data_IF_705287308705
#
_entry.id   IF_705287308705
#
_cell.length_a   1.000
_cell.length_b   1.000
_cell.length_c   1.000
_cell.angle_alpha   90.00
_cell.angle_beta   90.00
_cell.angle_gamma   90.00
#
_symmetry.space_group_name_H-M   'P 1'
#
loop_
_entity.id
_entity.type
_entity.pdbx_description
1 polymer ?
#
# COMPACT_ATOMS: atom_id res chain seq x y z
N UNK A 1 -11.49 -23.97 19.25
CA UNK A 1 -10.86 -22.48 19.67
C UNK A 1 -10.16 -21.87 18.84
N UNK A 2 -9.02 -22.02 18.04
CA UNK A 2 -8.39 -21.62 17.09
C UNK A 2 -8.41 -21.74 15.77
N UNK A 3 -9.91 -21.49 15.17
CA UNK A 3 -10.48 -21.07 13.90
C UNK A 3 -10.80 -19.61 13.80
N UNK A 4 -11.27 -19.69 12.68
CA UNK A 4 -11.27 -18.00 12.26
C UNK A 4 -12.70 -17.34 12.99
N UNK A 5 -13.37 -18.40 13.24
CA UNK A 5 -14.89 -18.07 14.08
C UNK A 5 -14.28 -18.14 15.90
N UNK A 6 -13.72 -18.29 15.91
CA UNK A 6 -12.76 -18.60 17.29
C UNK A 6 -12.72 -17.61 18.19
N UNK A 7 -12.44 -17.40 19.50
CA UNK A 7 -12.41 -16.36 20.07
C UNK A 7 -10.46 -15.59 19.79
N UNK A 8 -9.20 -16.78 19.51
CA UNK A 8 -8.50 -15.90 18.96
C UNK A 8 -8.39 -15.59 17.43
N UNK A 9 -9.77 -15.71 16.89
CA UNK A 9 -9.33 -15.28 15.78
C UNK A 9 -9.81 -13.73 14.98
N UNK A 10 -10.19 -13.37 16.34
CA UNK A 10 -10.11 -11.53 16.48
C UNK A 10 -8.76 -11.16 16.27
N UNK A 11 -7.89 -12.01 16.89
CA UNK A 11 -6.47 -11.35 16.84
C UNK A 11 -5.34 -11.51 15.62
N UNK A 12 -5.54 -13.18 15.58
CA UNK A 12 -5.35 -13.62 14.16
C UNK A 12 -5.35 -14.84 13.47
N UNK A 13 -5.19 -14.93 12.24
CA UNK A 13 -6.31 -15.51 11.13
C UNK A 13 -5.58 -17.24 11.25
N UNK A 14 -6.74 -17.91 11.29
CA UNK A 14 -6.56 -19.80 11.28
C UNK A 14 -7.37 -19.76 9.94
N UNK A 15 -6.39 -20.65 9.88
CA UNK A 15 -7.04 -21.68 8.26
C UNK A 15 -8.43 -22.22 8.83
N UNK A 16 -9.27 -22.64 7.94
CA UNK A 16 -10.52 -23.16 8.44
C UNK A 16 -10.66 -25.06 8.34
N UNK A 17 -10.77 -25.49 9.52
CA UNK A 17 -11.07 -26.99 9.02
C UNK A 17 -10.92 -27.86 7.51
N UNK A 18 -10.00 -28.43 7.08
CA UNK A 18 -10.27 -29.19 5.96
C UNK A 18 -9.70 -28.33 4.46
N UNK A 19 -9.12 -26.89 4.95
CA UNK A 19 -8.26 -26.21 3.79
C UNK A 19 -7.38 -26.71 3.79
N UNK A 20 -7.03 -26.54 2.08
CA UNK A 20 -6.33 -26.61 1.24
C UNK A 20 -4.93 -25.61 1.42
N UNK A 21 -3.62 -25.74 2.30
CA UNK A 21 -3.09 -25.00 2.43
C UNK A 21 -2.59 -24.45 0.78
N UNK A 22 -2.22 -25.09 -0.11
CA UNK A 22 -1.64 -24.86 -1.61
C UNK A 22 -2.81 -23.56 -2.21
N UNK A 23 -4.12 -24.27 -1.65
CA UNK A 23 -5.13 -23.31 -2.32
C UNK A 23 -5.07 -21.70 -1.81
N UNK A 24 -5.12 -21.90 -0.14
CA UNK A 24 -5.21 -20.88 0.87
C UNK A 24 -3.61 -19.84 0.17
N UNK A 25 -2.54 -20.63 -0.56
CA UNK A 25 -1.20 -19.61 -0.55
C UNK A 25 -2.27 -18.93 -1.56
N UNK A 26 -1.95 -19.36 -2.98
CA UNK A 26 -2.28 -18.72 -4.02
C UNK A 26 -3.22 -18.26 -3.85
N UNK A 27 -4.19 -17.76 -3.25
CA UNK A 27 -5.44 -16.91 -2.57
C UNK A 27 -4.67 -15.93 -2.47
N UNK A 28 -3.49 -15.92 -1.06
CA UNK A 28 -2.98 -15.01 -0.71
C UNK A 28 -2.19 -14.26 -1.58
N UNK A 29 -1.05 -15.38 -1.95
CA UNK A 29 -0.04 -14.64 -3.41
C UNK A 29 -1.02 -13.45 -4.45
N UNK A 30 -1.99 -14.32 -5.07
CA UNK A 30 -2.83 -13.32 -5.76
C UNK A 30 -3.46 -12.13 -5.66
N UNK A 31 -4.34 -12.39 -4.44
CA UNK A 31 -4.78 -11.30 -4.11
C UNK A 31 -3.70 -10.13 -3.69
N UNK A 32 -2.64 -10.44 -2.91
CA UNK A 32 -1.78 -9.66 -2.55
C UNK A 32 -0.97 -8.95 -3.50
N UNK A 33 -0.53 -9.71 -4.72
CA UNK A 33 -0.08 -9.26 -6.07
C UNK A 33 -1.10 -8.40 -6.91
N UNK A 34 -2.10 -7.93 -6.75
CA UNK A 34 -3.35 -7.53 -7.47
C UNK A 34 -3.32 -6.03 -6.48
N UNK A 35 -3.51 -6.14 -5.12
CA UNK A 35 -3.63 -5.44 -4.55
C UNK A 35 -2.36 -4.57 -4.32
N UNK A 36 -1.44 -4.50 -3.83
CA UNK A 36 0.01 -4.24 -4.46
C UNK A 36 -0.06 -3.44 -5.87
N UNK A 37 -0.16 -4.13 -6.80
CA UNK A 37 -0.20 -3.53 -8.11
C UNK A 37 -1.57 -2.19 -8.37
N UNK A 38 -2.49 -2.61 -7.70
CA UNK A 38 -3.56 -1.66 -7.44
C UNK A 38 -2.68 -0.07 -6.78
N UNK A 39 -2.31 -0.50 -5.54
CA UNK A 39 -1.84 0.66 -4.35
C UNK A 39 -0.57 1.18 -5.22
N UNK A 40 0.43 0.74 -6.26
CA UNK A 40 1.46 1.38 -6.75
C UNK A 40 0.64 2.25 -8.13
N UNK A 41 -0.27 1.54 -8.78
CA UNK A 41 -1.28 2.29 -9.64
C UNK A 41 -1.75 3.76 -8.90
N UNK A 42 -2.25 3.73 -8.35
CA UNK A 42 -3.15 4.56 -7.12
C UNK A 42 -2.32 5.84 -6.93
N UNK A 43 -0.87 5.60 -6.37
CA UNK A 43 -0.15 6.13 -5.94
C UNK A 43 0.96 6.86 -6.93
N UNK A 44 1.05 6.40 -7.89
CA UNK A 44 1.58 7.12 -9.15
C UNK A 44 1.19 8.29 -9.98
N UNK A 45 2.21 8.84 -9.82
CA UNK A 45 1.65 10.55 -10.04
C UNK A 45 1.51 11.25 -11.22
N UNK A 46 1.48 10.05 -12.65
CA UNK A 46 1.18 10.16 -13.52
C UNK A 46 -0.57 9.95 -13.96
N UNK A 47 -0.86 9.50 -13.00
CA UNK A 47 -2.53 8.48 -12.72
C UNK A 47 -3.49 9.64 -12.55
N UNK A 48 -4.06 10.04 -13.57
CA UNK A 48 -5.42 11.11 -13.42
C UNK A 48 -6.61 10.58 -13.07
N UNK A 49 -6.85 9.36 -12.99
CA UNK A 49 -8.12 8.68 -12.42
C UNK A 49 -7.67 8.69 -10.80
N UNK A 50 -6.37 9.06 -9.98
CA UNK A 50 -6.38 8.84 -8.80
C UNK A 50 -5.33 10.30 -8.46
N UNK A 51 -6.22 11.26 -7.79
CA UNK A 51 -5.83 12.52 -7.47
C UNK A 51 -5.40 12.20 -6.06
N UNK A 52 -4.26 13.10 -5.69
CA UNK A 52 -3.94 12.80 -4.29
C UNK A 52 -4.95 12.71 -3.28
N UNK A 53 -6.20 13.49 -3.22
CA UNK A 53 -7.32 13.36 -2.29
C UNK A 53 -8.05 11.70 -2.31
N UNK A 54 -8.45 11.44 -3.83
CA UNK A 54 -9.27 10.43 -3.82
C UNK A 54 -8.13 9.12 -3.32
N UNK A 55 -6.63 9.00 -3.51
CA UNK A 55 -5.66 8.10 -3.27
C UNK A 55 -5.89 7.30 -2.19
N UNK A 56 -7.11 7.52 -1.17
CA UNK A 56 -6.74 6.75 0.71
C UNK A 56 -8.35 6.04 0.27
N UNK A 57 -8.72 6.39 -0.25
CA UNK A 57 -9.96 6.02 -0.86
C UNK A 57 -9.99 4.60 -1.85
N UNK A 58 -9.31 4.92 -3.32
CA UNK A 58 -9.17 4.03 -4.09
C UNK A 58 -8.43 2.81 -3.89
N UNK A 59 -7.39 2.72 -2.53
CA UNK A 59 -6.74 2.24 -1.95
C UNK A 59 -7.57 1.25 -0.51
N UNK A 60 -8.32 1.99 -0.08
CA UNK A 60 -9.28 1.35 0.81
C UNK A 60 -10.29 0.68 0.50
N UNK A 61 -11.25 1.13 -0.53
CA UNK A 61 -12.02 0.27 -1.48
C UNK A 61 -11.97 -1.03 -2.19
N UNK A 62 -10.44 -0.78 -2.46
CA UNK A 62 -9.70 -2.03 -3.02
C UNK A 62 -9.25 -3.16 -2.15
N UNK A 63 -8.74 -2.51 -0.83
CA UNK A 63 -8.40 -3.56 0.38
C UNK A 63 -9.87 -4.21 0.65
N UNK A 64 -10.93 -3.27 0.71
CA UNK A 64 -12.35 -3.82 1.62
C UNK A 64 -13.02 -4.92 0.32
N UNK A 65 -12.91 -4.34 -0.97
CA UNK A 65 -13.09 -5.57 -2.01
C UNK A 65 -12.64 -6.96 -1.99
N UNK A 66 -11.11 -6.92 -1.43
CA UNK A 66 -10.51 -8.20 -1.69
C UNK A 66 -10.95 -8.74 -0.98
N UNK A 67 -10.72 -8.18 0.46
CA UNK A 67 -11.40 -8.67 1.81
C UNK A 67 -12.52 -9.16 1.80
N UNK A 68 -13.17 -8.88 1.68
CA UNK A 68 -14.91 -9.23 1.41
C UNK A 68 -15.25 -10.46 0.59
N UNK A 69 -14.19 -10.85 -0.92
CA UNK A 69 -14.80 -11.68 -1.94
C UNK A 69 -13.48 -12.72 -1.51
N UNK A 70 -12.46 -12.64 -1.05
CA UNK A 70 -11.15 -13.63 -0.76
C UNK A 70 -11.50 -14.09 0.84
N UNK A 71 -12.31 -13.76 1.75
CA UNK A 71 -12.17 -14.30 2.82
C UNK A 71 -12.23 -14.96 3.44
N UNK A 72 -13.25 -15.79 2.65
CA UNK A 72 -14.18 -17.11 2.70
C UNK A 72 -12.44 -18.20 2.99
N UNK A 73 -11.74 -17.95 2.11
CA UNK A 73 -10.20 -18.77 1.91
C UNK A 73 -9.37 -18.38 2.56
N UNK A 74 -9.44 -17.55 3.65
CA UNK A 74 -8.90 -16.62 4.16
C UNK A 74 -7.44 -15.54 3.26
N UNK A 75 -7.59 -14.50 4.01
CA UNK A 75 -6.45 -13.67 3.36
C UNK A 75 -6.46 -12.87 4.64
N UNK A 76 -4.94 -12.66 4.65
CA UNK A 76 -4.41 -11.72 5.48
C UNK A 76 -3.89 -10.93 5.06
N UNK A 77 -3.08 -10.58 3.80
CA UNK A 77 -2.61 -9.30 2.52
C UNK A 77 -1.92 -8.62 3.61
N UNK A 78 -1.67 -8.61 4.96
CA UNK A 78 -0.71 -7.92 5.32
C UNK A 78 0.50 -8.58 6.62
N UNK A 79 1.56 -8.47 6.75
CA UNK A 79 2.20 -9.58 7.52
C UNK A 79 2.19 -8.58 8.83
N UNK A 80 2.12 -7.25 9.39
CA UNK A 80 2.02 -7.11 10.21
C UNK A 80 0.63 -7.31 11.13
N UNK A 81 -0.34 -6.95 10.38
CA UNK A 81 -1.80 -7.35 11.02
C UNK A 81 -2.04 -8.86 11.14
N UNK A 82 -1.23 -9.84 10.54
CA UNK A 82 -1.33 -11.12 10.82
C UNK A 82 0.11 -11.54 12.48
N UNK A 83 1.28 -10.85 12.09
CA UNK A 83 1.89 -11.52 13.31
C UNK A 83 1.93 -11.09 14.39
N UNK A 84 1.23 -9.09 14.60
CA UNK A 84 1.00 -8.50 15.46
C UNK A 84 0.11 -9.20 16.13
N UNK A 85 -1.36 -9.57 15.86
CA UNK A 85 -2.37 -10.42 15.88
C UNK A 85 -2.27 -11.59 16.54
N UNK A 86 -1.03 -12.32 16.07
CA UNK A 86 -0.56 -13.66 16.06
C UNK A 86 0.06 -13.62 17.68
N UNK A 87 1.10 -12.75 17.84
CA UNK A 87 1.16 -12.50 18.72
C UNK A 87 0.77 -12.27 20.33
N UNK A 88 -0.09 -11.42 19.85
CA UNK A 88 -1.14 -11.02 21.08
C UNK A 88 -1.76 -12.54 21.63
N UNK A 89 -2.36 -13.01 20.49
CA UNK A 89 -3.12 -14.79 20.52
C UNK A 89 -2.45 -15.88 21.46
N UNK A 90 -0.69 -15.55 21.23
CA UNK A 90 0.56 -16.31 21.54
C UNK A 90 0.23 -16.07 22.82
N UNK A 91 0.29 -14.53 23.89
CA UNK A 91 0.66 -14.76 24.78
C UNK A 91 -0.92 -14.50 25.83
N UNK A 92 -2.11 -14.45 24.91
CA UNK A 92 -3.03 -15.14 25.67
C UNK A 92 -3.90 -16.27 26.04
N UNK A 93 -3.04 -17.54 25.15
CA UNK A 93 -3.73 -18.64 24.89
C UNK A 93 -2.50 -19.96 24.85
N UNK A 94 -1.28 -19.40 24.82
CA UNK A 94 -0.09 -20.03 24.46
C UNK A 94 0.12 -20.49 23.28
N UNK A 95 1.10 -21.59 22.91
CA UNK A 95 1.82 -22.34 22.00
C UNK A 95 0.90 -22.67 21.28
N UNK A 96 -0.41 -22.89 21.59
CA UNK A 96 -1.82 -23.83 20.85
C UNK A 96 -2.18 -22.96 19.65
N UNK A 97 -2.19 -21.41 20.32
CA UNK A 97 -2.73 -20.63 19.40
C UNK A 97 -1.40 -19.90 17.94
N UNK A 98 -0.61 -20.48 17.41
CA UNK A 98 0.20 -20.30 16.78
C UNK A 98 -0.16 -20.84 15.27
N UNK A 99 -0.97 -21.44 14.72
CA UNK A 99 -1.54 -21.65 13.57
C UNK A 99 -0.95 -22.20 12.81
N UNK A 100 0.03 -22.80 13.19
CA UNK A 100 1.12 -24.00 12.31
C UNK A 100 1.42 -23.37 10.92
N UNK A 101 1.25 -23.95 10.28
CA UNK A 101 2.00 -24.00 8.53
C UNK A 101 0.89 -23.15 7.69
N UNK A 102 -0.38 -22.22 8.21
CA UNK A 102 -1.12 -21.50 7.72
C UNK A 102 -0.59 -20.31 8.45
N UNK A 103 -0.06 -20.16 9.58
CA UNK A 103 0.86 -19.17 10.20
C UNK A 103 2.31 -18.18 9.12
N UNK A 104 2.97 -19.60 8.77
CA UNK A 104 3.78 -19.02 7.62
C UNK A 104 3.18 -18.42 5.92
N UNK A 105 2.19 -19.30 6.08
CA UNK A 105 1.62 -18.46 4.92
C UNK A 105 0.94 -17.14 4.89
N UNK A 106 0.25 -16.59 5.80
CA UNK A 106 -0.34 -15.25 6.38
C UNK A 106 0.64 -14.37 6.43
N UNK A 107 2.06 -14.85 7.03
CA UNK A 107 3.08 -13.82 7.27
C UNK A 107 3.73 -13.66 6.18
N UNK A 108 4.33 -14.34 5.52
CA UNK A 108 5.44 -14.33 4.22
C UNK A 108 4.89 -14.12 3.30
N UNK A 109 3.69 -14.17 3.00
CA UNK A 109 3.50 -15.01 1.33
C UNK A 109 3.36 -13.34 0.74
N UNK A 110 2.61 -12.34 1.30
CA UNK A 110 1.99 -11.08 0.75
C UNK A 110 3.94 -10.55 0.94
N UNK A 111 4.75 -10.81 1.42
CA UNK A 111 6.02 -10.00 0.74
C UNK A 111 6.69 -10.17 -0.81
N UNK A 112 7.13 -11.40 -1.47
CA UNK A 112 6.62 -11.76 -2.27
C UNK A 112 6.06 -11.12 -3.69
N UNK A 113 4.66 -11.56 -2.91
CA UNK A 113 3.48 -10.92 -3.85
C UNK A 113 4.01 -9.47 -3.92
N UNK A 114 3.68 -8.68 -2.89
CA UNK A 114 4.16 -7.33 -3.18
C UNK A 114 5.53 -6.92 -3.85
N UNK A 115 6.24 -7.42 -4.17
CA UNK A 115 7.49 -7.39 -4.60
C UNK A 115 7.30 -8.03 -6.04
N UNK A 116 6.69 -8.32 -6.77
CA UNK A 116 6.48 -9.66 -8.22
C UNK A 116 5.60 -7.84 -8.21
N UNK A 117 4.30 -7.66 -7.98
CA UNK A 117 3.55 -6.82 -8.19
C UNK A 117 3.98 -5.27 -8.84
N UNK A 118 5.03 -4.93 -7.93
CA UNK A 118 6.15 -3.72 -7.95
C UNK A 118 7.06 -3.91 -9.01
N UNK A 119 7.87 -4.62 -9.59
CA UNK A 119 8.51 -5.32 -10.72
C UNK A 119 7.26 -5.34 -11.86
N UNK A 120 6.22 -6.58 -11.96
CA UNK A 120 5.54 -6.19 -12.86
C UNK A 120 5.00 -4.69 -12.93
N UNK A 121 4.55 -3.85 -12.35
CA UNK A 121 3.99 -2.48 -12.38
C UNK A 121 4.87 -1.97 -13.13
N UNK A 122 6.45 -1.43 -12.63
CA UNK A 122 7.35 -0.94 -13.22
C UNK A 122 7.73 -1.75 -14.73
N UNK A 123 7.71 -2.87 -15.33
CA UNK A 123 7.81 -4.00 -16.51
C UNK A 123 6.72 -3.24 -17.48
N UNK A 124 5.78 -3.58 -17.18
CA UNK A 124 4.43 -3.03 -18.03
C UNK A 124 3.72 -2.05 -17.88
N UNK A 125 3.68 -1.72 -16.75
CA UNK A 125 2.58 -0.10 -16.89
C UNK A 125 3.46 1.28 -16.58
N UNK A 126 4.52 1.28 -15.99
CA UNK A 126 5.13 2.17 -16.03
C UNK A 126 5.94 2.81 -17.07
N UNK A 127 5.97 3.92 -17.09
CA UNK A 127 6.38 4.75 -18.64
C UNK A 127 7.33 6.21 -18.19
N UNK A 128 8.42 6.43 -18.47
CA UNK A 128 8.93 7.23 -17.59
C UNK A 128 8.59 8.53 -18.21
N UNK A 129 8.16 8.81 -19.94
CA UNK A 129 7.89 9.80 -20.20
C UNK A 129 6.56 10.42 -20.21
N UNK A 130 5.83 9.80 -19.39
CA UNK A 130 4.07 10.38 -19.20
C UNK A 130 4.78 11.93 -18.14
N UNK A 131 3.38 12.66 -18.02
CA UNK A 131 3.46 14.03 -17.41
C UNK A 131 2.89 13.59 -15.77
N UNK A 132 3.67 14.12 -14.96
CA UNK A 132 3.19 14.36 -13.78
C UNK A 132 1.55 15.25 -13.51
N UNK A 133 0.41 14.35 -13.42
CA UNK A 133 -0.87 15.25 -13.34
C UNK A 133 -0.06 16.62 -12.33
N UNK A 134 -1.67 17.56 -12.64
CA UNK A 134 -1.30 18.65 -11.82
C UNK A 134 -1.50 18.78 -10.68
N UNK A 135 -2.63 18.05 -10.07
CA UNK A 135 -2.83 17.98 -8.64
C UNK A 135 -1.67 17.33 -7.72
N UNK A 136 -0.98 16.41 -8.44
CA UNK A 136 -0.26 15.79 -7.44
C UNK A 136 1.42 17.17 -7.73
N UNK A 137 1.43 17.56 -8.52
CA UNK A 137 2.67 18.86 -8.45
C UNK A 137 1.80 19.97 -7.65
N UNK A 138 0.63 20.45 -7.43
CA UNK A 138 0.10 20.92 -6.53
C UNK A 138 0.62 20.97 -5.15
N UNK A 139 0.55 19.17 -4.89
CA UNK A 139 0.20 18.51 -3.58
C UNK A 139 1.62 18.20 -2.70
N UNK A 140 2.51 18.38 -4.16
CA UNK A 140 4.28 18.40 -4.14
C UNK A 140 4.67 19.68 -3.45
N UNK A 141 4.02 20.73 -4.13
CA UNK A 141 4.35 22.04 -3.92
C UNK A 141 4.32 22.67 -2.18
N UNK A 142 2.99 21.97 -2.08
CA UNK A 142 2.29 21.84 -0.87
C UNK A 142 3.07 21.52 0.44
N UNK A 143 3.46 20.03 0.17
CA UNK A 143 4.53 19.90 0.95
C UNK A 143 5.59 20.12 1.43
N UNK A 144 6.49 20.66 0.17
CA UNK A 144 7.68 21.44 -0.25
C UNK A 144 7.91 22.72 0.96
N UNK A 145 6.49 23.66 0.56
CA UNK A 145 6.48 24.89 1.21
C UNK A 145 6.13 24.66 3.17
N UNK A 146 5.50 22.90 3.14
CA UNK A 146 5.62 22.91 4.65
C UNK A 146 6.38 22.74 5.66
N UNK A 147 7.26 21.82 4.37
CA UNK A 147 8.79 21.32 5.20
C UNK A 147 9.76 22.12 4.95
N UNK A 148 9.72 23.53 4.26
CA UNK A 148 10.72 24.71 4.11
C UNK A 148 10.34 25.84 4.92
N UNK A 149 9.09 25.79 5.23
CA UNK A 149 8.44 26.43 7.21
C UNK A 149 9.11 25.69 8.26
N UNK A 150 9.14 24.43 8.27
CA UNK A 150 9.66 23.74 9.72
C UNK A 150 11.34 23.71 9.71
N UNK A 151 11.77 23.94 8.12
CA UNK A 151 13.20 24.31 8.17
C UNK A 151 13.56 25.94 8.48
N UNK A 152 12.49 26.37 8.68
CA UNK A 152 12.87 28.38 8.89
C UNK A 152 13.31 29.01 7.84
N UNK A 153 12.94 28.09 6.52
CA UNK A 153 12.66 28.56 5.08
C UNK A 153 12.07 29.74 5.46
N UNK A 154 12.06 31.16 5.16
CA UNK A 154 11.06 31.97 4.81
C UNK A 154 10.59 31.79 3.34
N UNK A 155 9.09 31.64 3.42
CA UNK A 155 8.32 31.48 2.27
C UNK A 155 8.48 32.94 1.31
N UNK A 156 9.22 32.37 0.00
CA UNK A 156 9.31 33.26 -1.14
C UNK A 156 8.30 34.43 -1.92
N UNK A 157 8.76 35.51 -1.48
CA UNK A 157 7.31 36.68 -1.81
C UNK A 157 6.79 36.14 -3.24
N UNK A 158 5.75 35.45 -3.86
CA UNK A 158 5.01 35.78 -5.27
C UNK A 158 5.11 37.11 -5.81
N UNK A 159 5.99 38.22 -5.00
CA UNK A 159 6.40 39.41 -5.82
C UNK A 159 8.15 39.60 -6.44
N UNK A 160 8.51 38.76 -6.02
CA UNK A 160 9.91 38.82 -6.55
C UNK A 160 9.44 38.18 -8.17
N UNK A 161 9.63 39.47 -9.45
CA UNK A 161 9.55 39.12 -10.79
C UNK A 161 10.74 38.55 -10.97
N UNK A 162 10.80 36.98 -11.53
CA UNK A 162 11.74 36.28 -11.84
C UNK A 162 12.85 36.93 -12.61
N UNK A 163 14.19 37.49 -12.17
CA UNK A 163 15.26 38.04 -12.38
C UNK A 163 15.96 37.27 -13.67
N UNK A 164 15.01 36.85 -14.55
CA UNK A 164 15.52 36.66 -15.45
C UNK A 164 15.27 37.15 -16.74
N UNK A 165 14.54 37.47 -16.89
CA UNK A 165 14.34 38.68 -18.38
C UNK A 165 15.07 39.96 -18.28
N UNK A 166 15.98 40.26 -17.30
CA UNK A 166 16.99 41.43 -17.75
C UNK A 166 18.03 40.93 -18.63
N UNK A 167 18.30 39.72 -19.03
CA UNK A 167 19.61 39.42 -19.55
C UNK A 167 19.81 39.04 -21.38
N UNK A 168 18.27 39.83 -21.91
CA UNK A 168 17.75 39.51 -23.61
C UNK A 168 17.80 41.45 -23.54
N UNK A 169 17.75 42.29 -22.84
CA UNK A 169 18.07 44.01 -23.14
C UNK A 169 19.37 44.19 -23.47
N UNK A 170 20.01 43.48 -23.88
CA UNK A 170 21.61 43.98 -23.90
C UNK A 170 22.27 43.65 -25.07
N UNK A 171 21.87 43.92 -26.34
CA UNK A 171 22.82 43.34 -27.64
C UNK A 171 21.77 44.06 -28.68
N UNK A 172 21.95 45.27 -29.18
CA UNK A 172 21.41 46.00 -30.47
C UNK A 172 22.43 47.08 -30.71
#
# INVERSE_FOLDING_TARGET
MFTSSGPAGIFALYANPGAHLGFVFVNEFVCDFILALLVVGAIEPSNHFSPPVAMPWIIGLAYATMLWSFSPTSLSSNTARDLGGRFAALTLWGKPAFGGSYAAIAALVNIPATFCAVVFYELIFYDSARVVSREYMEFGYALKAERDRKNGVEPVSMNETSSSDDKISGKV
#
